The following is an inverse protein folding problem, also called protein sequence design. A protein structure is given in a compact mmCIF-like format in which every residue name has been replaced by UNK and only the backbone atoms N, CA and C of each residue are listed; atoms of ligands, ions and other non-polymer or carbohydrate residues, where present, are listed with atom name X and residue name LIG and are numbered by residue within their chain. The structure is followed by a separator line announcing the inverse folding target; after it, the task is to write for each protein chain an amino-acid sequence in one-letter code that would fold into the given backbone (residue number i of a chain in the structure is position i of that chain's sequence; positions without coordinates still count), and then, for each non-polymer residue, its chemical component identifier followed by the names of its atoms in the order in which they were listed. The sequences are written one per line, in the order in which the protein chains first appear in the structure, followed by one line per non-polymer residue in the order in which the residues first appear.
data_IF_712800489641
#
_entry.id   IF_712800489641
#
_cell.length_a   1.000
_cell.length_b   1.000
_cell.length_c   1.000
_cell.angle_alpha   90.00
_cell.angle_beta   90.00
_cell.angle_gamma   90.00
#
_symmetry.space_group_name_H-M   'P 1'
#
loop_
_entity.id
_entity.type
_entity.pdbx_description
1 polymer ?
#
# COMPACT_ATOMS: atom_id res chain seq x y z
N UNK A 1 -22.06 -6.78 -9.93
CA UNK A 1 -20.91 -5.61 -9.10
C UNK A 1 -20.40 -5.37 -10.53
N UNK A 2 -20.47 -4.09 -10.71
CA UNK A 2 -19.28 -3.45 -11.65
C UNK A 2 -17.82 -3.69 -11.81
N UNK A 3 -17.04 -3.55 -12.47
CA UNK A 3 -15.95 -4.12 -12.64
C UNK A 3 -14.98 -2.99 -12.22
N UNK A 4 -14.36 -2.60 -11.88
CA UNK A 4 -13.18 -1.06 -11.52
C UNK A 4 -12.78 -1.23 -12.71
N UNK A 5 -12.63 -0.42 -13.64
CA UNK A 5 -11.44 0.21 -14.71
C UNK A 5 -10.49 0.67 -14.25
N UNK A 6 -9.37 0.15 -14.19
CA UNK A 6 -7.75 0.61 -13.46
C UNK A 6 -7.23 1.47 -14.64
N UNK A 7 -7.78 1.61 -15.60
CA UNK A 7 -6.97 2.45 -16.65
C UNK A 7 -6.86 4.29 -16.49
N UNK A 8 -6.32 4.77 -16.58
CA UNK A 8 -6.13 6.52 -15.67
C UNK A 8 -6.51 6.35 -14.37
N UNK A 9 -6.30 5.58 -13.51
CA UNK A 9 -6.19 5.55 -12.24
C UNK A 9 -5.15 6.13 -11.52
N UNK A 10 -5.48 6.64 -10.31
CA UNK A 10 -4.05 6.80 -8.99
C UNK A 10 -4.32 5.86 -8.30
N UNK A 11 -3.04 5.50 -7.86
CA UNK A 11 -3.39 3.93 -7.52
C UNK A 11 -2.24 4.44 -6.01
N UNK A 12 -2.33 4.25 -5.15
CA UNK A 12 -2.10 4.34 -4.02
C UNK A 12 -1.48 2.68 -3.26
N UNK A 13 0.28 2.16 -3.68
CA UNK A 13 0.33 1.15 -2.83
C UNK A 13 1.41 1.22 -1.71
N UNK A 14 0.48 0.57 -0.14
CA UNK A 14 1.84 0.69 0.35
C UNK A 14 1.92 -0.61 0.73
N UNK A 15 3.84 -0.54 0.88
CA UNK A 15 4.26 -2.10 1.19
C UNK A 15 5.20 -2.54 0.01
N UNK A 16 4.71 -0.65 -1.04
CA UNK A 16 5.16 -1.20 -2.69
C UNK A 16 6.83 -2.08 -2.93
N UNK A 17 7.76 -1.80 -1.66
CA UNK A 17 9.15 -2.68 -1.88
C UNK A 17 8.94 -4.00 -1.16
N UNK A 18 7.64 -4.80 -0.72
CA UNK A 18 7.46 -5.79 -0.13
C UNK A 18 7.05 -6.60 -1.30
N UNK A 19 7.16 -8.22 -0.60
CA UNK A 19 6.51 -9.23 -1.74
C UNK A 19 5.71 -9.01 -2.37
N UNK A 20 4.48 -8.86 -1.56
CA UNK A 20 3.18 -8.82 -2.75
C UNK A 20 3.12 -7.54 -3.37
N UNK A 21 3.57 -6.47 -2.62
CA UNK A 21 3.41 -5.51 -2.95
C UNK A 21 4.59 -4.93 -4.34
N UNK A 22 5.46 -5.26 -4.40
CA UNK A 22 6.17 -4.90 -5.89
C UNK A 22 5.88 -5.95 -7.03
N UNK A 23 5.41 -7.28 -6.47
CA UNK A 23 4.69 -7.99 -7.67
C UNK A 23 3.33 -7.17 -8.15
N UNK A 24 2.72 -7.13 -7.21
CA UNK A 24 0.91 -6.20 -7.34
C UNK A 24 1.52 -4.99 -8.91
N UNK A 25 2.43 -3.92 -8.17
CA UNK A 25 2.58 -2.74 -8.93
C UNK A 25 3.54 -3.39 -10.32
N UNK A 26 4.42 -4.01 -10.66
CA UNK A 26 4.63 -4.75 -11.73
C UNK A 26 3.40 -5.57 -12.75
N UNK A 27 2.40 -6.28 -11.88
CA UNK A 27 1.13 -6.44 -12.59
C UNK A 27 0.39 -5.70 -13.34
N UNK A 28 0.09 -4.07 -12.31
CA UNK A 28 -0.60 -3.53 -13.13
C UNK A 28 -0.07 -2.56 -13.62
N UNK A 29 1.24 -2.38 -13.83
CA UNK A 29 2.25 -1.68 -15.03
C UNK A 29 1.99 -2.38 -16.66
N UNK A 30 1.82 -3.82 -16.42
CA UNK A 30 1.68 -4.56 -17.12
C UNK A 30 0.67 -4.46 -17.99
N UNK A 31 -0.22 -5.10 -17.43
CA UNK A 31 -1.72 -4.91 -17.84
C UNK A 31 -2.52 -3.67 -17.60
N UNK A 32 -2.47 -2.77 -17.28
CA UNK A 32 -3.45 -1.44 -17.20
C UNK A 32 -2.66 -0.23 -17.85
N UNK A 33 -3.38 0.03 -18.96
CA UNK A 33 -3.15 1.77 -19.52
C UNK A 33 -3.04 3.14 -18.99
N UNK A 34 -1.96 3.32 -18.97
CA UNK A 34 -1.81 4.52 -18.30
C UNK A 34 -1.94 5.06 -16.73
N UNK A 35 -1.85 3.72 -16.06
CA UNK A 35 -1.70 3.58 -14.63
C UNK A 35 -1.28 4.72 -13.79
N UNK A 36 -1.30 5.19 -13.08
CA UNK A 36 -0.42 6.05 -12.48
C UNK A 36 -0.37 5.09 -10.52
N UNK A 37 1.09 4.73 -10.58
CA UNK A 37 1.04 4.13 -8.99
C UNK A 37 2.01 4.88 -8.31
N UNK A 38 1.71 5.57 -6.84
CA UNK A 38 2.31 5.73 -5.94
C UNK A 38 2.77 4.59 -4.83
N UNK A 39 3.81 4.20 -4.85
CA UNK A 39 4.20 3.07 -4.05
C UNK A 39 5.00 3.78 -2.35
N UNK A 40 4.33 3.57 -1.19
CA UNK A 40 4.41 3.98 -0.36
C UNK A 40 5.56 2.73 0.50
N UNK A 41 6.83 2.98 1.14
CA UNK A 41 7.49 1.63 1.82
C UNK A 41 8.54 2.15 2.86
N UNK A 42 8.71 2.12 3.99
CA UNK A 42 9.74 2.32 5.15
C UNK A 42 10.71 1.58 4.66
N UNK A 43 10.99 0.95 4.02
CA UNK A 43 12.09 0.15 3.30
C UNK A 43 13.02 -0.04 5.02
N UNK A 44 12.54 -1.03 5.57
CA UNK A 44 12.99 -1.00 6.98
C UNK A 44 13.81 -2.51 7.14
N UNK A 45 14.63 -2.22 8.03
CA UNK A 45 15.63 -3.93 7.68
C UNK A 45 15.22 -4.93 8.41
N UNK A 46 13.83 -4.97 8.96
CA UNK A 46 13.33 -6.56 9.00
C UNK A 46 13.45 -7.76 8.43
N UNK A 47 13.48 -7.74 7.20
CA UNK A 47 14.46 -8.42 6.26
C UNK A 47 15.80 -7.69 5.46
N UNK A 48 16.67 -8.55 5.00
CA UNK A 48 17.36 -8.10 3.96
C UNK A 48 16.89 -6.68 2.85
N UNK A 49 17.72 -5.58 3.23
CA UNK A 49 17.35 -4.82 2.21
C UNK A 49 17.71 -4.87 0.86
N UNK A 50 18.60 -5.36 0.48
CA UNK A 50 18.83 -5.48 -1.18
C UNK A 50 18.08 -6.31 -1.58
N UNK A 51 16.62 -7.21 -1.33
CA UNK A 51 15.84 -7.77 -1.64
C UNK A 51 14.68 -6.72 -2.14
N UNK A 52 14.16 -5.24 -1.44
CA UNK A 52 13.93 -4.22 -1.36
C UNK A 52 13.96 -3.55 -2.85
N UNK A 53 14.97 -3.27 -2.75
CA UNK A 53 15.91 -1.99 -3.48
C UNK A 53 16.03 -3.07 -5.19
N UNK A 54 16.57 -4.05 -5.05
CA UNK A 54 16.04 -4.57 -6.35
C UNK A 54 14.76 -4.89 -6.86
N UNK A 55 13.76 -4.88 -5.82
CA UNK A 55 12.14 -5.07 -6.41
C UNK A 55 12.14 -3.50 -6.84
N UNK A 56 12.34 -2.46 -6.27
CA UNK A 56 11.62 -0.88 -6.50
C UNK A 56 13.21 -0.99 -8.15
N UNK A 57 14.57 -1.48 -7.86
CA UNK A 57 14.39 -1.12 -9.63
C UNK A 57 13.96 -1.88 -10.52
N UNK A 58 13.43 -3.27 -9.94
CA UNK A 58 12.59 -3.73 -11.24
C UNK A 58 11.89 -2.93 -11.70
N UNK A 59 10.72 -2.30 -11.01
CA UNK A 59 9.25 -1.55 -11.28
C UNK A 59 9.64 -0.16 -11.65
N UNK A 60 11.21 0.42 -11.36
CA UNK A 60 11.17 1.27 -12.32
C UNK A 60 11.76 1.47 -13.48
N UNK A 61 12.57 0.09 -13.72
CA UNK A 61 12.99 -0.36 -14.93
C UNK A 61 11.87 -0.35 -16.17
N UNK A 62 10.92 -1.12 -15.36
CA UNK A 62 9.32 -1.52 -16.11
C UNK A 62 8.69 -0.22 -16.78
N UNK A 63 8.22 0.62 -15.60
CA UNK A 63 7.88 1.80 -15.45
C UNK A 63 7.98 2.83 -17.14
N UNK A 64 9.39 2.71 -17.20
CA UNK A 64 10.29 3.22 -18.34
C UNK A 64 9.91 2.54 -19.65
N UNK A 65 9.22 1.49 -19.58
CA UNK A 65 9.18 0.49 -21.04
C UNK A 65 7.55 0.49 -21.30
N UNK A 66 6.27 1.13 -20.48
CA UNK A 66 5.21 0.90 -20.56
C UNK A 66 4.61 2.32 -20.27
N UNK A 67 3.29 2.83 -20.56
CA UNK A 67 2.54 3.73 -20.37
C UNK A 67 2.00 4.44 -18.77
N UNK A 68 2.59 3.55 -18.17
CA UNK A 68 2.02 3.30 -16.60
C UNK A 68 3.08 4.37 -16.04
N UNK A 69 2.68 4.52 -14.69
CA UNK A 69 4.20 5.57 -13.98
C UNK A 69 3.86 4.95 -13.03
N UNK A 70 5.40 4.96 -12.67
CA UNK A 70 5.29 4.94 -10.93
C UNK A 70 6.56 5.70 -10.37
N UNK A 71 6.05 6.15 -9.18
CA UNK A 71 6.69 7.30 -8.02
C UNK A 71 6.74 6.56 -6.68
N UNK A 72 7.86 6.01 -6.26
CA UNK A 72 8.42 5.73 -4.86
C UNK A 72 8.27 6.73 -4.09
N UNK A 73 7.88 6.64 -2.35
CA UNK A 73 7.85 7.62 -1.58
C UNK A 73 8.27 6.77 -0.59
N UNK A 74 9.63 7.04 -0.25
CA UNK A 74 10.30 6.22 1.44
C UNK A 74 9.56 6.85 2.25
N UNK A 75 8.79 6.02 3.31
CA UNK A 75 8.16 6.97 4.32
C UNK A 75 7.29 5.78 4.82
N UNK A 76 7.11 5.54 6.65
CA UNK A 76 6.36 4.98 7.48
C UNK A 76 5.01 5.55 6.94
N UNK A 77 4.10 4.69 7.22
CA UNK A 77 2.38 5.03 6.82
C UNK A 77 1.97 5.19 8.94
N UNK A 78 2.70 5.30 9.36
CA UNK A 78 2.74 5.94 11.09
C UNK A 78 2.99 7.29 10.95
N UNK A 79 3.86 7.37 9.80
CA UNK A 79 3.89 8.74 9.87
C UNK A 79 2.69 9.83 9.61
N UNK A 80 1.84 10.51 10.09
CA UNK A 80 0.24 10.79 9.51
C UNK A 80 0.82 12.24 8.82
N UNK A 81 2.06 12.93 9.35
CA UNK A 81 1.99 13.95 8.24
C UNK A 81 2.13 13.55 6.80
N UNK A 82 3.28 12.71 7.05
CA UNK A 82 3.69 12.25 5.74
C UNK A 82 2.16 11.32 4.63
N UNK A 83 1.44 11.03 5.13
CA UNK A 83 0.03 10.12 4.84
C UNK A 83 -0.70 11.44 3.90
N UNK A 84 -1.03 12.46 4.70
CA UNK A 84 -1.62 13.46 4.90
C UNK A 84 -1.22 14.18 3.64
N UNK A 85 0.01 14.40 3.37
CA UNK A 85 0.40 15.15 2.10
C UNK A 85 0.38 14.59 0.92
N UNK A 86 0.97 13.10 1.17
CA UNK A 86 0.69 11.87 -0.05
C UNK A 86 -0.77 12.18 -0.73
N UNK A 87 -1.90 12.21 0.11
CA UNK A 87 -3.22 11.92 0.07
C UNK A 87 -3.79 13.32 -0.83
N UNK A 88 -3.11 14.63 -0.06
CA UNK A 88 -3.45 15.63 -0.90
C UNK A 88 -2.94 16.17 -2.22
N UNK A 89 -1.56 15.65 -2.43
CA UNK A 89 -0.74 15.93 -3.53
C UNK A 89 -1.27 15.25 -4.64
N UNK A 90 -1.41 13.44 -4.48
CA UNK A 90 -1.79 12.55 -5.43
C UNK A 90 -3.31 12.35 -5.79
N UNK A 91 -4.23 12.82 -4.39
CA UNK A 91 -5.76 12.11 -4.56
C UNK A 91 -5.96 11.06 -5.08
N UNK A 92 -5.64 10.27 -4.59
CA UNK A 92 -5.86 8.50 -5.53
C UNK A 92 -7.15 8.19 -5.54
N UNK A 93 -7.30 7.48 -6.81
CA UNK A 93 -8.57 6.93 -6.78
C UNK A 93 -8.90 5.42 -5.97
N UNK A 94 -7.45 4.72 -6.04
CA UNK A 94 -7.62 4.01 -5.51
C UNK A 94 -6.05 3.38 -4.16
N UNK A 95 -6.77 2.87 -3.28
CA UNK A 95 -5.53 2.62 -1.93
C UNK A 95 -5.82 1.22 -2.06
N UNK A 96 -4.51 0.62 -1.76
CA UNK A 96 -4.42 -0.70 -1.78
C UNK A 96 -3.35 -0.72 -0.21
N UNK A 97 -3.22 -0.97 0.83
CA UNK A 97 -2.78 -0.89 1.80
C UNK A 97 -2.60 -2.52 2.10
N UNK A 98 -0.85 -2.62 1.95
CA UNK A 98 -0.14 -4.03 2.02
C UNK A 98 0.96 -3.88 3.31
N UNK A 99 1.24 -2.26 3.60
CA UNK A 99 2.40 -2.21 4.40
C UNK A 99 1.56 -2.95 5.77
N UNK A 100 2.73 -3.81 6.48
CA UNK A 100 2.09 -4.31 7.68
C UNK A 100 3.45 -4.55 8.25
N UNK A 101 4.30 -4.71 9.26
CA UNK A 101 5.08 -5.40 10.51
C UNK A 101 4.27 -7.39 10.33
N UNK A 102 4.77 -7.85 9.45
CA UNK A 102 4.43 -9.65 10.00
C UNK A 102 5.50 -10.36 10.85
N UNK A 103 5.01 -11.68 10.99
CA UNK A 103 5.87 -12.80 11.47
C UNK A 103 5.37 -12.12 13.10
N UNK A 104 4.58 -13.60 13.42
CA UNK A 104 4.29 -13.68 14.74
C UNK A 104 5.15 -13.74 15.77
N UNK A 105 6.36 -14.28 15.58
CA UNK A 105 7.28 -14.44 16.62
C UNK A 105 8.18 -13.02 17.02
N UNK A 106 7.95 -12.46 16.31
CA UNK A 106 8.57 -11.53 16.38
C UNK A 106 7.95 -9.93 16.78
N UNK A 107 6.46 -10.20 17.36
CA UNK A 107 5.75 -9.70 18.57
C UNK A 107 5.97 -9.73 19.42
N UNK A 108 6.90 -10.50 20.14
CA UNK A 108 7.05 -11.31 21.27
C UNK A 108 8.64 -10.06 21.27
N UNK A 109 9.68 -10.18 20.90
CA UNK A 109 10.53 -9.45 21.13
C UNK A 109 10.68 -8.10 20.62
N UNK A 110 9.60 -7.29 19.88
CA UNK A 110 9.10 -6.44 19.25
C UNK A 110 7.77 -5.32 18.93
N UNK A 111 7.12 -5.86 19.90
CA UNK A 111 5.72 -5.27 19.87
C UNK A 111 5.22 -4.20 19.33
N UNK A 112 6.18 -3.32 19.78
CA UNK A 112 6.26 -1.27 19.24
C UNK A 112 5.93 -1.77 17.89
N UNK A 113 6.49 -2.28 16.96
CA UNK A 113 6.82 -2.30 15.79
C UNK A 113 5.19 -2.92 14.85
N UNK A 114 4.43 -4.04 15.49
CA UNK A 114 3.28 -3.92 15.35
C UNK A 114 2.20 -2.93 15.47
N UNK A 115 2.19 -2.49 16.71
CA UNK A 115 1.21 -1.05 17.15
C UNK A 115 1.79 -0.01 16.04
N UNK A 116 2.64 0.23 15.64
CA UNK A 116 3.05 1.35 14.99
C UNK A 116 2.82 1.27 13.34
N UNK A 117 2.47 0.11 13.16
CA UNK A 117 2.68 -0.62 11.42
C UNK A 117 1.14 -0.84 11.49
N UNK A 118 0.57 -1.59 12.37
CA UNK A 118 -0.39 -2.34 12.32
C UNK A 118 -2.12 -1.89 12.24
N UNK A 119 -1.57 -0.53 13.75
CA UNK A 119 -2.57 -0.04 13.95
C UNK A 119 -2.96 1.58 13.92
N UNK A 120 -1.63 2.31 14.49
CA UNK A 120 -1.22 3.64 13.82
C UNK A 120 -1.42 3.62 12.05
N UNK A 121 -0.39 3.09 11.48
CA UNK A 121 -0.39 2.81 10.72
C UNK A 121 -1.42 2.91 9.42
N UNK A 122 -2.48 1.43 10.09
CA UNK A 122 -3.25 1.25 9.58
C UNK A 122 -4.66 2.35 10.00
N UNK A 123 -4.48 3.24 10.98
CA UNK A 123 -5.69 4.08 11.09
C UNK A 123 -5.45 5.76 9.91
N UNK A 124 -3.87 5.49 9.82
CA UNK A 124 -3.68 6.76 9.17
C UNK A 124 -4.32 6.63 7.49
N UNK A 125 -4.08 5.67 7.08
CA UNK A 125 -4.36 4.97 6.43
C UNK A 125 -6.46 5.53 5.79
N UNK A 126 -6.94 4.48 6.71
CA UNK A 126 -8.50 5.10 6.59
C UNK A 126 -8.80 6.37 6.88
N UNK A 127 -8.12 7.26 7.95
CA UNK A 127 -8.42 8.32 8.06
C UNK A 127 -8.27 9.35 6.68
N UNK A 128 -7.01 9.19 5.72
CA UNK A 128 -6.33 9.92 5.13
C UNK A 128 -7.56 9.52 3.73
N UNK A 129 -8.45 8.03 4.13
CA UNK A 129 -9.11 7.51 2.52
C UNK A 129 -10.57 8.40 2.95
N UNK A 130 -10.85 8.71 4.66
CA UNK A 130 -12.42 9.26 4.92
C UNK A 130 -12.40 10.85 4.69
N UNK A 131 -10.99 11.40 5.04
CA UNK A 131 -10.64 12.96 4.69
C UNK A 131 -10.93 13.17 2.91
N UNK A 132 -10.47 12.08 2.47
CA UNK A 132 -10.40 12.64 0.68
C UNK A 132 -11.93 12.75 0.07
N UNK A 133 -12.57 12.81 1.13
CA UNK A 133 -14.23 13.24 0.63
C UNK A 133 -14.86 14.67 0.76
N UNK A 134 -13.79 15.03 1.64
CA UNK A 134 -13.60 16.56 2.26
C UNK A 134 -14.03 17.27 1.52
N UNK A 135 -14.82 18.55 1.55
CA UNK A 135 -15.06 19.80 0.94
C UNK A 135 -15.64 19.50 -0.76
N UNK A 136 -16.58 18.27 -0.54
CA UNK A 136 -17.17 17.86 -1.83
C UNK A 136 -16.33 17.24 -3.24
N UNK A 137 -15.01 16.63 -2.66
CA UNK A 137 -14.10 15.78 -2.97
C UNK A 137 -14.71 14.78 -3.75
N UNK A 138 -14.32 14.16 -4.89
CA UNK A 138 -14.35 12.72 -5.41
C UNK A 138 -13.99 11.27 -4.44
N UNK A 139 -13.00 11.57 -3.90
CA UNK A 139 -12.16 10.63 -2.77
C UNK A 139 -11.67 9.40 -3.28
N UNK A 140 -11.60 8.64 -2.51
CA UNK A 140 -11.04 7.11 -2.43
C UNK A 140 -12.49 6.39 -3.33
N UNK A 141 -12.30 5.78 -4.45
CA UNK A 141 -13.46 4.99 -4.80
C UNK A 141 -13.03 3.89 -4.30
N UNK A 142 -12.36 3.54 -4.26
CA UNK A 142 -12.21 1.84 -3.37
C UNK A 142 -10.71 1.72 -2.69
N UNK A 143 -11.02 1.29 -1.60
CA UNK A 143 -10.00 0.72 -0.53
C UNK A 143 -9.36 -0.53 -0.64
N UNK A 144 -8.54 -1.53 -1.07
CA UNK A 144 -8.09 -2.95 -0.43
C UNK A 144 -7.09 -3.31 0.61
N UNK A 145 -7.29 -4.23 1.67
CA UNK A 145 -6.27 -3.89 2.68
C UNK A 145 -6.01 -5.85 3.23
N UNK A 146 -4.56 -6.02 3.41
CA UNK A 146 -4.29 -7.16 4.06
C UNK A 146 -5.21 -7.18 5.36
N UNK A 147 -5.90 -8.59 5.25
CA UNK A 147 -6.28 -8.54 7.06
C UNK A 147 -5.67 -10.32 7.16
N UNK A 148 -6.20 -10.65 8.19
CA UNK A 148 -5.37 -11.92 8.35
C UNK A 148 -6.75 -12.99 8.97
N UNK A 149 -6.07 -14.26 8.78
CA UNK A 149 -7.01 -15.42 9.30
C UNK A 149 -7.16 -15.14 10.73
N UNK A 150 -6.12 -14.30 11.20
CA UNK A 150 -6.70 -14.85 13.07
C UNK A 150 -8.08 -13.89 13.04
N UNK A 151 -8.69 -13.11 12.09
CA UNK A 151 -9.76 -12.19 12.36
C UNK A 151 -10.87 -13.27 12.71
N UNK A 152 -10.59 -14.72 12.56
CA UNK A 152 -11.86 -15.60 12.53
C UNK A 152 -11.99 -16.71 13.90
N UNK A 153 -10.67 -16.49 14.64
CA UNK A 153 -10.02 -16.91 16.13
C UNK A 153 -10.39 -18.44 15.83
N UNK A 154 -10.91 -19.09 16.73
CA UNK A 154 -10.77 -20.50 16.49
C UNK A 154 -12.45 -21.15 15.98
N UNK A 155 -12.96 -20.36 14.96
CA UNK A 155 -14.12 -20.57 14.86
C UNK A 155 -14.01 -22.26 13.42
N UNK A 156 -14.74 -22.71 13.57
CA UNK A 156 -14.67 -24.29 13.33
C UNK A 156 -15.60 -23.99 12.04
N UNK A 157 -16.40 -23.26 11.48
CA UNK A 157 -17.16 -23.49 10.75
C UNK A 157 -16.42 -22.47 9.45
N UNK A 158 -16.19 -23.37 8.20
CA UNK A 158 -15.05 -22.39 7.31
C UNK A 158 -16.59 -21.67 6.24
N UNK A 159 -16.40 -20.51 5.58
CA UNK A 159 -17.56 -20.53 4.89
C UNK A 159 -17.74 -21.67 4.07
#
# INVERSE_FOLDING_TARGET
MEKIKLNNKRVIITGAAGFIGANLVMELLHNTESVRIIGIDSVNDYYDISLKEYRLQQIEKLAGEVTGTFEFIKGNIADKTLINEVFERYKPDIVVNLAAQAGVRYSITNPDAYIEANLIGFYNILEACRHSYDNGAKGVEHLVYASSSSVYGSNEKIP
#
